data_IF_476416463212
#
_entry.id   IF_476416463212
#
_cell.length_a   1.000
_cell.length_b   1.000
_cell.length_c   1.000
_cell.angle_alpha   90.00
_cell.angle_beta   90.00
_cell.angle_gamma   90.00
#
_symmetry.space_group_name_H-M   'P 1'
#
loop_
_entity.id
_entity.type
_entity.pdbx_description
1 polymer ?
#
# COMPACT_ATOMS: atom_id res chain seq x y z
N UNK A 1 12.53 0.57 -18.16
CA UNK A 1 11.63 -0.41 -18.39
C UNK A 1 10.51 -1.07 -16.94
N UNK A 2 9.21 -0.42 -16.60
CA UNK A 2 8.73 -0.92 -15.32
C UNK A 2 8.11 -2.27 -16.12
N UNK A 3 8.09 -3.15 -15.42
CA UNK A 3 7.36 -4.28 -15.51
C UNK A 3 6.44 -4.28 -15.04
N UNK A 4 5.27 -3.70 -15.27
CA UNK A 4 3.62 -3.52 -14.33
C UNK A 4 2.60 -4.53 -15.29
N UNK A 5 2.51 -5.89 -14.48
CA UNK A 5 1.50 -7.10 -15.05
C UNK A 5 0.09 -5.96 -14.58
N UNK A 6 -0.61 -6.65 -15.57
CA UNK A 6 -2.38 -6.02 -15.87
C UNK A 6 -3.07 -7.05 -14.47
N UNK A 7 -3.18 -5.76 -13.49
CA UNK A 7 -3.53 -6.24 -12.31
C UNK A 7 -5.14 -6.00 -12.34
N UNK A 8 -5.63 -5.47 -13.25
CA UNK A 8 -7.07 -5.66 -13.54
C UNK A 8 -7.74 -6.63 -13.95
N UNK A 9 -6.78 -7.04 -14.61
CA UNK A 9 -7.12 -8.46 -15.26
C UNK A 9 -7.38 -9.65 -13.98
N UNK A 10 -6.05 -9.40 -13.28
CA UNK A 10 -6.22 -10.23 -12.32
C UNK A 10 -6.76 -10.43 -11.42
N UNK A 11 -7.11 -9.22 -10.82
CA UNK A 11 -8.20 -8.96 -9.66
C UNK A 11 -9.65 -9.20 -10.48
N UNK A 12 -9.75 -9.05 -11.77
CA UNK A 12 -10.97 -9.65 -12.29
C UNK A 12 -11.24 -11.31 -12.36
N UNK A 13 -10.26 -11.57 -12.44
CA UNK A 13 -10.37 -13.26 -12.11
C UNK A 13 -10.80 -13.63 -10.62
N UNK A 14 -9.47 -13.27 -10.06
CA UNK A 14 -9.81 -13.26 -8.42
C UNK A 14 -10.99 -13.32 -7.90
N UNK A 15 -11.63 -12.33 -8.55
CA UNK A 15 -13.43 -11.55 -8.64
C UNK A 15 -14.38 -12.79 -8.71
N UNK A 16 -13.68 -13.10 -9.95
CA UNK A 16 -14.85 -14.27 -11.01
C UNK A 16 -14.36 -15.28 -10.09
N UNK A 17 -13.85 -15.87 -9.39
CA UNK A 17 -13.04 -16.82 -8.75
C UNK A 17 -13.76 -16.90 -7.44
N UNK A 18 -13.76 -15.83 -6.74
CA UNK A 18 -14.68 -15.47 -5.19
C UNK A 18 -15.73 -15.73 -5.43
N UNK A 19 -16.74 -15.60 -6.41
CA UNK A 19 -18.26 -15.08 -6.36
C UNK A 19 -18.30 -16.92 -6.39
N UNK A 20 -17.61 -17.51 -7.90
CA UNK A 20 -18.05 -18.47 -7.78
C UNK A 20 -17.79 -19.98 -6.22
N UNK A 21 -16.59 -19.27 -6.17
CA UNK A 21 -16.30 -19.95 -4.80
C UNK A 21 -17.65 -19.78 -4.02
N UNK A 22 -17.63 -18.87 -3.64
CA UNK A 22 -18.88 -18.28 -2.71
C UNK A 22 -20.47 -18.88 -3.04
N UNK A 23 -20.66 -19.24 -4.49
CA UNK A 23 -21.78 -19.80 -4.69
C UNK A 23 -22.21 -21.30 -4.27
N UNK A 24 -20.05 -21.90 -3.98
CA UNK A 24 -20.35 -22.75 -3.65
C UNK A 24 -20.32 -23.32 -2.07
N UNK A 25 -19.92 -22.13 -1.31
CA UNK A 25 -20.13 -21.99 0.40
C UNK A 25 -20.93 -22.07 0.95
N UNK A 26 -22.39 -21.92 0.09
CA UNK A 26 -23.92 -21.78 0.18
C UNK A 26 -24.27 -23.25 0.90
N UNK A 27 -23.31 -24.23 0.21
CA UNK A 27 -23.89 -25.84 0.56
C UNK A 27 -22.11 -26.51 1.20
N UNK A 28 -21.17 -25.79 0.88
CA UNK A 28 -20.12 -26.13 1.64
C UNK A 28 -19.27 -25.28 2.79
N UNK A 29 -20.18 -25.09 3.92
CA UNK A 29 -19.58 -23.90 4.85
C UNK A 29 -18.31 -24.14 4.53
N UNK A 30 -17.20 -25.04 4.84
CA UNK A 30 -15.47 -25.01 4.84
C UNK A 30 -14.97 -24.21 3.93
N UNK A 31 -15.99 -23.96 2.75
CA UNK A 31 -15.37 -23.27 2.26
C UNK A 31 -15.02 -21.75 2.16
N UNK A 32 -15.82 -21.61 3.43
CA UNK A 32 -16.08 -19.55 3.93
C UNK A 32 -14.45 -19.19 4.74
N UNK A 33 -14.16 -20.27 5.10
CA UNK A 33 -12.64 -19.98 5.62
C UNK A 33 -11.44 -19.87 4.43
N UNK A 34 -11.63 -20.65 3.52
CA UNK A 34 -10.70 -20.56 1.92
C UNK A 34 -11.25 -19.20 1.83
N UNK A 35 -12.20 -18.40 1.45
CA UNK A 35 -12.41 -17.14 1.22
C UNK A 35 -12.33 -15.89 1.76
N UNK A 36 -12.48 -15.86 2.68
CA UNK A 36 -11.25 -14.83 4.06
C UNK A 36 -10.26 -14.25 3.48
N UNK A 37 -9.50 -14.51 2.65
CA UNK A 37 -8.43 -13.69 2.57
C UNK A 37 -8.27 -13.34 1.12
N UNK A 38 -9.15 -14.08 0.43
CA UNK A 38 -9.97 -13.19 -1.18
C UNK A 38 -10.54 -11.96 -0.80
N UNK A 39 -11.48 -12.05 0.11
CA UNK A 39 -12.39 -11.14 0.58
C UNK A 39 -11.44 -10.12 0.96
N UNK A 40 -10.65 -9.72 1.84
CA UNK A 40 -10.25 -9.41 2.65
C UNK A 40 -9.15 -8.52 1.32
N UNK A 41 -8.68 -9.52 0.55
CA UNK A 41 -7.59 -8.85 -0.45
C UNK A 41 -8.56 -7.78 -1.75
N UNK A 42 -9.68 -7.92 -1.98
CA UNK A 42 -10.56 -7.10 -2.88
C UNK A 42 -10.73 -5.83 -2.36
N UNK A 43 -11.65 -6.17 -0.65
CA UNK A 43 -11.63 -5.20 0.05
C UNK A 43 -10.14 -4.48 -0.01
N UNK A 44 -9.08 -4.23 0.50
CA UNK A 44 -7.78 -3.64 0.53
C UNK A 44 -7.66 -3.22 -0.47
N UNK A 45 -7.77 -3.79 -1.86
CA UNK A 45 -7.48 -3.02 -3.02
C UNK A 45 -8.36 -2.14 -3.18
N UNK A 46 -9.44 -2.46 -3.03
CA UNK A 46 -10.99 -1.00 -3.19
C UNK A 46 -10.26 -0.39 -2.55
N UNK A 47 -9.86 -0.08 -1.23
CA UNK A 47 -9.61 1.15 -0.47
C UNK A 47 -8.37 1.99 -0.76
N UNK A 48 -7.36 0.50 -1.50
CA UNK A 48 -6.24 1.58 -1.53
C UNK A 48 -6.63 2.54 -3.32
N UNK A 49 -6.87 1.69 -4.19
CA UNK A 49 -8.24 2.35 -4.95
C UNK A 49 -8.52 3.62 -4.92
N UNK A 50 -9.40 3.74 -3.68
CA UNK A 50 -10.72 4.88 -3.47
C UNK A 50 -9.72 6.01 -2.58
N UNK A 51 -8.43 6.01 -2.22
CA UNK A 51 -7.32 6.57 -1.61
C UNK A 51 -6.64 6.65 -2.78
N UNK A 52 -7.02 7.20 -3.96
CA UNK A 52 -5.89 7.10 -4.90
C UNK A 52 -4.78 6.59 -5.13
N UNK A 53 -4.71 4.96 -4.50
CA UNK A 53 -3.39 4.74 -4.98
C UNK A 53 -3.01 3.82 -6.29
N UNK A 54 -2.04 3.80 -6.83
CA UNK A 54 -1.91 2.73 -7.79
C UNK A 54 -1.51 1.11 -7.19
N UNK A 55 -2.41 0.26 -7.49
CA UNK A 55 -1.83 -1.09 -7.62
C UNK A 55 -1.65 -1.72 -8.47
N UNK A 56 -0.24 -2.48 -8.53
CA UNK A 56 0.26 -3.31 -9.70
C UNK A 56 0.49 -4.93 -9.07
N UNK A 57 1.37 -5.16 -10.11
CA UNK A 57 2.01 -6.97 -9.47
C UNK A 57 3.40 -6.57 -10.09
N UNK A 58 4.00 -6.77 -9.07
CA UNK A 58 5.43 -6.43 -9.34
C UNK A 58 5.76 -8.17 -9.39
N UNK A 59 6.66 -7.97 -11.15
CA UNK A 59 7.40 -9.53 -11.27
C UNK A 59 8.74 -9.62 -10.66
N UNK A 60 9.50 -8.55 -10.21
CA UNK A 60 10.76 -9.18 -9.33
C UNK A 60 10.25 -8.48 -7.84
N UNK A 61 11.24 -8.97 -6.79
CA UNK A 61 10.88 -8.58 -5.44
C UNK A 61 11.92 -7.45 -5.26
N UNK A 62 11.41 -5.90 -4.54
CA UNK A 62 11.92 -4.61 -4.83
C UNK A 62 12.75 -4.84 -3.89
N UNK A 63 14.03 -4.15 -3.47
CA UNK A 63 14.65 -3.44 -2.16
C UNK A 63 14.23 -3.23 -1.53
N UNK A 64 14.64 -3.19 -0.14
CA UNK A 64 14.35 -2.80 1.10
C UNK A 64 14.71 -1.37 1.19
N UNK A 65 13.91 -0.05 1.33
CA UNK A 65 13.98 1.28 1.68
C UNK A 65 15.45 1.52 2.44
N UNK A 66 16.76 2.14 1.92
CA UNK A 66 17.65 3.01 2.78
C UNK A 66 17.12 4.00 3.56
N UNK A 67 16.29 4.98 2.95
CA UNK A 67 16.07 6.40 3.86
C UNK A 67 14.76 6.24 4.44
N UNK A 68 14.50 6.53 5.99
CA UNK A 68 13.51 6.90 7.07
C UNK A 68 13.73 8.40 7.33
N UNK A 69 12.71 9.45 7.23
CA UNK A 69 11.25 9.14 7.36
C UNK A 69 10.41 8.78 5.78
N UNK A 70 9.27 8.12 5.83
CA UNK A 70 8.39 7.66 4.83
C UNK A 70 8.24 8.86 4.57
N UNK A 71 7.33 9.13 2.97
CA UNK A 71 6.72 10.07 3.15
C UNK A 71 5.21 10.00 3.13
N UNK A 72 4.15 10.88 3.64
CA UNK A 72 2.78 10.73 3.99
C UNK A 72 1.85 9.81 3.33
N UNK A 73 2.42 9.54 2.42
CA UNK A 73 1.67 8.69 1.67
C UNK A 73 1.66 7.39 1.38
N UNK A 74 2.81 7.04 2.37
CA UNK A 74 3.27 5.75 2.78
C UNK A 74 2.83 5.03 4.15
N UNK A 75 2.58 6.16 5.01
CA UNK A 75 1.51 6.60 6.58
C UNK A 75 0.12 6.31 5.90
N UNK A 76 -0.24 6.99 4.93
CA UNK A 76 -1.62 6.44 4.69
C UNK A 76 -2.15 5.23 4.29
N UNK A 77 -1.14 4.80 3.65
CA UNK A 77 -1.23 3.58 3.19
C UNK A 77 -1.52 2.48 3.90
N UNK A 78 -0.71 2.52 5.09
CA UNK A 78 -0.39 1.63 6.05
C UNK A 78 -1.84 1.72 6.71
N UNK A 79 -2.22 2.80 6.98
CA UNK A 79 -3.39 3.43 7.86
C UNK A 79 -4.82 1.97 7.45
N UNK A 80 -4.48 2.33 5.93
CA UNK A 80 -5.84 1.30 5.18
C UNK A 80 -4.92 0.14 5.37
N UNK A 81 -3.98 -0.58 4.84
CA UNK A 81 -3.75 -2.08 5.41
C UNK A 81 -3.76 -2.10 6.69
N UNK A 82 -4.09 -2.06 7.32
CA UNK A 82 -3.97 -1.89 8.91
C UNK A 82 -2.77 -3.05 9.40
N UNK A 83 -1.78 -2.71 8.66
CA UNK A 83 -0.06 -3.25 9.18
C UNK A 83 1.10 -2.48 8.79
N UNK A 84 1.86 -2.38 9.63
CA UNK A 84 3.38 -1.93 9.13
C UNK A 84 3.65 -3.09 8.28
N UNK A 85 4.31 -3.48 7.19
CA UNK A 85 4.17 -4.12 6.52
C UNK A 85 5.68 -3.69 6.31
N UNK A 86 6.73 -4.60 5.38
CA UNK A 86 8.22 -4.00 4.43
C UNK A 86 7.72 -3.30 3.80
N UNK A 87 8.32 -1.90 3.76
CA UNK A 87 8.45 -0.45 2.43
C UNK A 87 9.66 -0.97 1.41
N UNK A 88 9.01 -1.02 0.47
CA UNK A 88 10.59 -1.21 -0.81
C UNK A 88 10.21 -0.26 -1.71
N UNK A 89 11.24 -0.31 -1.80
CA UNK A 89 11.74 1.25 -3.13
C UNK A 89 12.14 0.35 -4.29
N UNK A 90 11.84 1.26 -5.78
CA UNK A 90 12.35 0.87 -6.65
C UNK A 90 12.43 2.42 -7.48
N UNK A 91 13.66 3.21 -7.81
CA UNK A 91 13.94 4.43 -8.29
C UNK A 91 13.42 5.07 -7.30
N UNK A 92 12.03 6.24 -7.19
CA UNK A 92 11.73 7.11 -6.85
C UNK A 92 10.44 6.37 -6.27
N UNK A 93 9.83 5.73 -6.51
CA UNK A 93 8.51 4.81 -6.24
C UNK A 93 9.08 3.86 -4.82
N UNK A 94 7.88 4.13 -4.07
CA UNK A 94 7.43 3.16 -2.92
C UNK A 94 6.45 1.90 -3.27
N UNK A 95 6.40 0.87 -2.94
CA UNK A 95 5.84 -0.27 -2.94
C UNK A 95 5.79 -1.15 -1.48
N UNK A 96 4.06 -1.14 -1.66
CA UNK A 96 3.97 -1.50 -0.20
C UNK A 96 3.06 -2.67 -0.56
N UNK A 97 3.53 -3.80 -0.10
CA UNK A 97 3.17 -5.51 -0.52
C UNK A 97 1.31 -5.60 0.79
N UNK A 98 0.90 -5.83 -0.63
CA UNK A 98 -0.63 -6.28 0.09
C UNK A 98 -0.97 -7.88 -0.23
N UNK A 99 -0.39 -8.66 -0.55
CA UNK A 99 -0.58 -10.00 -0.67
C UNK A 99 -0.34 -10.46 -1.93
N UNK A 100 0.46 -11.73 -2.76
CA UNK A 100 0.58 -12.72 -3.66
C UNK A 100 1.45 -11.73 -4.72
N UNK A 101 2.39 -11.00 -4.70
CA UNK A 101 2.77 -10.00 -5.09
C UNK A 101 2.07 -8.75 -5.97
N UNK A 102 0.95 -8.76 -5.50
CA UNK A 102 0.57 -7.73 -5.19
C UNK A 102 0.61 -6.18 -4.65
N UNK A 103 0.84 -4.93 -5.06
CA UNK A 103 1.55 -4.23 -4.75
C UNK A 103 0.74 -2.59 -4.70
N UNK A 104 0.57 -2.06 -3.76
CA UNK A 104 0.76 -0.27 -3.81
C UNK A 104 1.47 0.54 -3.93
N UNK A 105 1.66 0.57 -5.21
CA UNK A 105 2.80 2.09 -5.84
C UNK A 105 2.45 3.39 -5.10
N UNK A 106 3.07 3.69 -4.53
CA UNK A 106 3.31 4.96 -4.68
C UNK A 106 4.62 5.75 -4.95
N UNK A 107 3.90 7.15 -5.71
CA UNK A 107 5.18 7.41 -6.84
C UNK A 107 5.69 8.47 -5.92
N UNK A 108 7.24 8.71 -5.39
CA UNK A 108 7.97 9.13 -5.18
C UNK A 108 7.70 10.59 -5.15
N UNK A 109 7.08 11.71 -4.90
CA UNK A 109 7.37 13.26 -5.57
C UNK A 109 9.10 13.44 -5.00
N UNK A 110 10.03 14.12 -6.14
CA UNK A 110 11.10 14.67 -5.34
C UNK A 110 10.72 15.60 -4.59
N UNK A 111 11.16 15.22 -3.26
CA UNK A 111 11.48 15.88 -2.01
C UNK A 111 11.61 17.30 -1.88
N UNK A 112 11.21 17.92 -2.12
CA UNK A 112 11.48 19.64 -2.00
C UNK A 112 12.09 19.74 -0.55
N UNK A 113 13.39 19.77 -0.35
CA UNK A 113 14.17 20.24 0.79
C UNK A 113 13.47 20.81 1.79
N UNK A 114 12.82 19.49 2.98
CA UNK A 114 12.43 20.14 4.20
C UNK A 114 13.17 21.23 4.31
N UNK A 115 12.76 22.35 4.25
CA UNK A 115 13.14 23.30 5.07
C UNK A 115 12.78 23.54 6.62
N UNK A 116 13.50 23.34 7.28
CA UNK A 116 13.28 23.41 8.74
C UNK A 116 12.86 24.58 8.96
N UNK A 117 11.72 24.59 9.06
CA UNK A 117 10.58 26.17 9.67
C UNK A 117 11.44 26.32 10.92
N UNK A 118 11.84 27.85 11.46
CA UNK A 118 11.89 26.95 12.95
C UNK A 118 11.35 26.93 13.72
N UNK A 119 10.75 26.32 14.56
CA UNK A 119 9.95 25.91 15.56
C UNK A 119 10.16 27.65 16.52
N UNK A 120 8.72 28.16 16.69
CA UNK A 120 8.24 29.32 17.52
C UNK A 120 9.03 28.76 18.84
N UNK A 121 10.54 28.39 19.14
CA UNK A 121 10.72 28.39 20.46
C UNK A 121 11.79 28.94 20.75
N UNK A 122 12.66 30.16 19.89
CA UNK A 122 13.74 30.96 20.04
C UNK A 122 12.97 32.45 20.07
N UNK A 123 11.89 32.33 20.92
CA UNK A 123 11.79 33.65 21.28
C UNK A 123 11.10 33.92 22.95
N UNK A 124 11.90 32.93 23.76
CA UNK A 124 11.74 33.03 25.72
C UNK A 124 13.11 32.95 26.09
N UNK A 125 14.15 33.74 25.81
CA UNK A 125 15.46 34.13 26.26
C UNK A 125 15.95 35.19 26.06
N UNK A 126 15.10 36.08 26.29
CA UNK A 126 15.52 37.30 26.01
C UNK A 126 15.11 38.27 26.43
N UNK A 127 14.23 38.13 27.60
CA UNK A 127 13.68 38.90 29.04
C UNK A 127 13.98 38.37 30.59
N UNK A 128 15.33 38.22 31.10
CA UNK A 128 15.64 38.75 32.48
C UNK A 128 16.79 39.18 32.67
N UNK A 129 16.85 40.43 32.46
CA UNK A 129 18.02 41.40 33.38
C UNK A 129 19.45 40.60 33.86
#
# INVERSE_FOLDING_TARGET
MTMEGDVEHLLAEIQETFVKKLRKAAYMPSLLQELEPIARLLSLVRRLRDAGFHVILASKMPFKPASHPYPPKVWQAFSILGSLTSVYQINSSYYIPIIGGIFAKIEGEEQEPFELRPTRLEKINSYEL
#
